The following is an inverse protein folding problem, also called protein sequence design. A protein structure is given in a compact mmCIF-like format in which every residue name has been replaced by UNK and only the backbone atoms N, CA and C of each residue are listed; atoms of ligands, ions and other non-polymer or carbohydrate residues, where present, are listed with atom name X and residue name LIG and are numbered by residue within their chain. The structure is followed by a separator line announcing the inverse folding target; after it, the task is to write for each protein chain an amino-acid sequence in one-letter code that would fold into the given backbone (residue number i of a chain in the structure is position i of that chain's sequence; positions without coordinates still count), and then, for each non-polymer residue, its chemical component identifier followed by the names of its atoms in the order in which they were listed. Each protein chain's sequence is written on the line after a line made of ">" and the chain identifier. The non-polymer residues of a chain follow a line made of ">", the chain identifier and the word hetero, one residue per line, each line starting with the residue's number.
data_IF_956513979494
#
_entry.id   IF_956513979494
#
_cell.length_a   1.000
_cell.length_b   1.000
_cell.length_c   1.000
_cell.angle_alpha   90.00
_cell.angle_beta   90.00
_cell.angle_gamma   90.00
#
_symmetry.space_group_name_H-M   'P 1'
#
loop_
_entity.id
_entity.type
_entity.pdbx_description
1 polymer ?
#
# COMPACT_ATOMS: atom_id res chain seq x y z
N UNK A 1 44.52 -53.54 -10.80
CA UNK A 1 44.64 -52.35 -10.58
C UNK A 1 43.42 -51.47 -10.52
N UNK A 2 43.07 -50.54 -9.47
CA UNK A 2 41.60 -50.37 -9.44
C UNK A 2 41.38 -48.66 -10.49
N UNK A 3 40.65 -48.34 -11.37
CA UNK A 3 40.27 -47.16 -11.66
C UNK A 3 39.25 -46.68 -11.24
N UNK A 4 39.83 -45.95 -10.55
CA UNK A 4 39.08 -44.58 -9.40
C UNK A 4 37.96 -43.71 -10.50
N UNK A 5 36.95 -44.27 -10.58
CA UNK A 5 35.48 -43.43 -10.91
C UNK A 5 36.01 -41.82 -10.05
N UNK A 6 35.93 -41.03 -10.79
CA UNK A 6 36.02 -39.78 -10.31
C UNK A 6 34.44 -38.98 -10.28
N UNK A 7 33.59 -39.01 -9.19
CA UNK A 7 32.37 -38.32 -9.29
C UNK A 7 32.57 -36.81 -9.11
N UNK A 8 32.61 -36.02 -10.57
CA UNK A 8 32.38 -34.85 -9.84
C UNK A 8 30.83 -34.59 -9.17
N UNK A 9 30.91 -34.27 -7.98
CA UNK A 9 29.72 -33.88 -7.26
C UNK A 9 29.66 -32.73 -7.54
N UNK A 10 28.19 -32.61 -8.71
CA UNK A 10 28.09 -30.99 -8.83
C UNK A 10 27.28 -30.31 -7.23
N UNK A 11 27.94 -29.93 -6.27
CA UNK A 11 27.36 -29.17 -5.18
C UNK A 11 26.65 -28.17 -6.52
N UNK A 12 24.88 -28.19 -6.04
CA UNK A 12 24.13 -27.35 -6.65
C UNK A 12 24.72 -26.45 -5.14
N UNK A 13 25.03 -25.15 -5.12
CA UNK A 13 24.69 -24.37 -4.30
C UNK A 13 23.94 -23.34 -4.68
N UNK A 14 22.80 -23.85 -4.63
CA UNK A 14 21.36 -22.98 -4.50
C UNK A 14 22.00 -22.01 -3.50
N UNK A 15 22.42 -21.24 -3.77
CA UNK A 15 23.13 -19.48 -3.42
C UNK A 15 21.14 -19.17 -3.22
N UNK A 16 20.49 -19.49 -2.07
CA UNK A 16 19.01 -19.62 -1.81
C UNK A 16 19.11 -17.94 -1.59
N UNK A 17 18.31 -17.15 -2.39
CA UNK A 17 18.27 -15.85 -2.21
C UNK A 17 17.49 -15.68 -0.94
N UNK A 18 18.21 -15.05 -0.39
CA UNK A 18 17.85 -14.69 1.51
C UNK A 18 16.98 -13.65 1.26
N UNK A 19 15.89 -14.56 2.00
CA UNK A 19 14.65 -13.81 1.69
C UNK A 19 14.21 -12.34 2.59
N UNK A 20 13.46 -11.63 1.70
CA UNK A 20 13.24 -10.21 2.44
C UNK A 20 12.48 -10.20 3.50
N UNK A 21 13.78 -9.77 4.71
CA UNK A 21 13.13 -9.60 6.15
C UNK A 21 11.96 -8.47 5.68
N UNK A 22 10.19 -9.28 5.93
CA UNK A 22 9.16 -8.23 6.44
C UNK A 22 8.77 -8.46 7.73
N UNK A 23 8.62 -6.85 8.13
CA UNK A 23 8.10 -6.67 9.40
C UNK A 23 6.76 -7.82 9.85
N UNK A 24 6.07 -8.30 8.96
CA UNK A 24 5.03 -8.88 9.36
C UNK A 24 5.63 -10.53 9.21
N UNK A 25 6.35 -11.43 10.31
CA UNK A 25 6.88 -12.62 9.91
C UNK A 25 5.69 -13.53 9.61
N UNK A 26 4.63 -13.49 9.64
CA UNK A 26 3.40 -14.39 9.54
C UNK A 26 2.89 -13.65 8.01
N UNK A 27 3.73 -13.67 7.56
CA UNK A 27 3.31 -12.46 5.53
C UNK A 27 2.45 -13.90 5.48
N UNK A 28 1.41 -13.59 4.54
CA UNK A 28 1.42 -15.25 3.39
C UNK A 28 2.30 -15.08 2.12
N UNK A 29 2.31 -16.58 1.67
CA UNK A 29 3.14 -16.62 0.66
C UNK A 29 2.94 -15.59 -0.83
N UNK A 30 1.75 -15.36 -0.69
CA UNK A 30 1.30 -13.54 -1.87
C UNK A 30 2.42 -12.81 -1.77
N UNK A 31 2.82 -12.18 -0.16
CA UNK A 31 3.24 -10.65 -0.24
C UNK A 31 5.19 -11.62 -0.05
N UNK A 32 5.13 -12.70 0.73
CA UNK A 32 6.72 -12.94 0.86
C UNK A 32 7.24 -12.65 -0.80
N UNK A 33 6.28 -14.08 -1.91
CA UNK A 33 6.68 -13.28 -3.53
C UNK A 33 6.38 -12.02 -3.70
N UNK A 34 5.38 -11.75 -3.45
CA UNK A 34 5.83 -10.00 -3.93
C UNK A 34 6.98 -9.70 -3.34
N UNK A 35 7.58 -9.70 -2.42
CA UNK A 35 8.68 -8.64 -1.86
C UNK A 35 9.92 -9.79 -2.33
N UNK A 36 10.13 -10.86 -2.83
CA UNK A 36 11.05 -11.23 -3.36
C UNK A 36 11.30 -11.15 -4.53
N UNK A 37 10.20 -10.36 -5.91
CA UNK A 37 10.56 -10.76 -6.94
C UNK A 37 10.93 -8.73 -6.74
N UNK A 38 10.30 -8.04 -5.74
CA UNK A 38 10.66 -6.63 -6.17
C UNK A 38 12.34 -6.45 -5.39
N UNK A 39 12.69 -7.11 -4.94
CA UNK A 39 14.38 -7.37 -4.75
C UNK A 39 15.23 -7.60 -5.36
N UNK A 40 14.45 -8.62 -6.37
CA UNK A 40 15.17 -9.36 -7.47
C UNK A 40 15.10 -8.02 -8.84
N UNK A 41 13.97 -7.52 -8.97
CA UNK A 41 13.85 -6.76 -9.94
C UNK A 41 14.30 -5.16 -9.51
N UNK A 42 14.79 -5.08 -8.61
CA UNK A 42 15.50 -3.46 -7.93
C UNK A 42 17.02 -3.65 -8.67
N UNK A 43 17.64 -4.74 -8.63
CA UNK A 43 19.00 -5.08 -9.10
C UNK A 43 18.87 -4.33 -10.37
N UNK A 44 18.17 -4.33 -11.32
CA UNK A 44 18.43 -4.15 -12.77
C UNK A 44 17.13 -3.68 -13.28
N UNK A 45 16.07 -3.68 -12.79
CA UNK A 45 14.96 -2.61 -13.13
C UNK A 45 14.07 -1.87 -12.49
N UNK A 46 13.61 -0.48 -13.43
CA UNK A 46 12.58 0.14 -12.53
C UNK A 46 11.55 0.24 -13.07
N UNK A 47 10.04 -0.68 -11.98
CA UNK A 47 8.94 -0.55 -12.01
C UNK A 47 8.12 0.67 -12.44
N UNK A 48 7.30 1.07 -13.41
CA UNK A 48 6.70 2.20 -13.69
C UNK A 48 5.46 2.12 -13.09
N UNK A 49 5.09 3.25 -11.94
CA UNK A 49 4.25 3.17 -11.44
C UNK A 49 3.06 4.50 -11.70
N UNK A 50 1.50 4.01 -11.85
CA UNK A 50 0.67 5.42 -12.03
C UNK A 50 -0.94 5.67 -10.99
N UNK A 51 -1.01 6.82 -10.30
CA UNK A 51 -1.79 6.92 -9.12
C UNK A 51 -2.97 6.89 -10.19
N UNK A 52 -4.06 6.46 -9.59
CA UNK A 52 -5.51 6.35 -10.09
C UNK A 52 -5.73 5.72 -11.60
N UNK A 53 -4.71 5.11 -12.06
CA UNK A 53 -4.32 4.95 -13.32
C UNK A 53 -5.65 4.28 -14.43
N UNK A 54 -6.77 3.77 -13.60
CA UNK A 54 -8.15 2.87 -14.23
C UNK A 54 -9.19 3.72 -14.01
N UNK A 55 -9.11 4.73 -13.12
CA UNK A 55 -10.48 5.19 -12.35
C UNK A 55 -10.65 6.44 -13.63
N UNK A 56 -9.71 7.14 -13.95
CA UNK A 56 -9.83 7.92 -14.79
C UNK A 56 -8.93 8.56 -15.58
N UNK A 57 -8.99 9.65 -16.27
CA UNK A 57 -7.42 10.30 -17.36
C UNK A 57 -7.57 11.91 -17.37
N UNK A 58 -7.33 12.23 -18.16
CA UNK A 58 -6.83 13.76 -18.75
C UNK A 58 -8.58 14.04 -19.12
N UNK A 59 -8.68 13.25 -20.11
CA UNK A 59 -10.13 13.55 -20.89
C UNK A 59 -11.28 12.40 -20.73
N UNK A 60 -11.17 11.85 -19.71
CA UNK A 60 -12.13 10.74 -19.43
C UNK A 60 -12.24 10.42 -17.76
N UNK A 61 -13.75 10.09 -17.71
CA UNK A 61 -14.18 9.77 -15.95
C UNK A 61 -14.70 8.97 -15.85
N UNK A 62 -14.38 7.58 -15.05
CA UNK A 62 -15.39 6.25 -14.88
C UNK A 62 -14.62 5.06 -15.54
N UNK A 63 -14.23 4.25 -14.95
CA UNK A 63 -13.39 3.29 -15.60
C UNK A 63 -14.25 2.44 -16.58
N UNK A 64 -13.03 2.34 -17.50
CA UNK A 64 -13.78 2.20 -19.15
C UNK A 64 -12.96 0.54 -18.90
N UNK A 65 -13.49 -0.38 -19.52
CA UNK A 65 -12.43 -2.04 -19.47
C UNK A 65 -11.54 -2.14 -20.28
N UNK A 66 -10.45 -2.02 -19.26
CA UNK A 66 -9.05 -2.63 -19.45
C UNK A 66 -7.94 -0.59 -20.84
N UNK A 67 -8.55 0.11 -19.71
CA UNK A 67 -8.40 2.06 -20.36
C UNK A 67 -7.50 2.17 -19.14
N UNK A 68 -6.55 2.93 -20.05
CA UNK A 68 -5.60 3.93 -18.80
C UNK A 68 -5.24 4.86 -19.86
N UNK A 69 -4.73 5.80 -19.56
CA UNK A 69 -3.68 7.13 -20.21
C UNK A 69 -2.64 6.29 -20.58
N UNK A 70 -1.79 5.55 -20.03
CA UNK A 70 -0.93 4.94 -20.14
C UNK A 70 -0.66 3.69 -21.09
N UNK A 71 -1.72 3.05 -21.11
CA UNK A 71 -1.86 1.85 -22.24
C UNK A 71 -2.33 2.94 -23.15
N UNK A 72 -3.08 3.66 -23.14
CA UNK A 72 -3.69 4.21 -24.43
C UNK A 72 -2.40 4.69 -25.68
N UNK A 73 -1.41 5.29 -24.78
CA UNK A 73 0.04 5.98 -25.17
C UNK A 73 0.88 4.45 -25.77
N UNK A 74 1.40 3.63 -24.25
CA UNK A 74 2.27 3.03 -24.82
C UNK A 74 1.99 1.31 -24.98
N UNK A 75 0.34 1.08 -25.25
CA UNK A 75 0.09 0.04 -25.64
C UNK A 75 0.06 -1.64 -24.64
N UNK A 76 0.96 -0.76 -23.26
CA UNK A 76 0.92 -1.44 -22.21
C UNK A 76 0.38 -0.95 -20.93
N UNK A 77 -0.39 -1.68 -19.40
CA UNK A 77 -0.50 -0.89 -18.34
C UNK A 77 0.61 -0.34 -17.54
N UNK A 78 0.64 0.13 -16.61
CA UNK A 78 1.50 0.18 -15.36
C UNK A 78 1.67 -0.80 -14.65
N UNK A 79 3.15 -1.43 -14.13
CA UNK A 79 3.38 -2.14 -13.17
C UNK A 79 2.89 -2.12 -12.52
N UNK A 80 2.72 -1.00 -11.57
CA UNK A 80 1.96 -0.12 -10.33
C UNK A 80 0.92 0.43 -10.52
N UNK A 81 0.04 0.06 -9.94
CA UNK A 81 -1.22 0.66 -9.76
C UNK A 81 -1.26 1.45 -8.20
N UNK A 82 -1.29 3.13 -8.24
CA UNK A 82 -1.49 3.16 -6.48
C UNK A 82 -2.60 4.02 -6.60
N UNK A 83 -3.75 3.82 -5.43
CA UNK A 83 -4.67 4.05 -4.83
C UNK A 83 -4.96 4.91 -3.47
N UNK A 84 -6.28 5.65 -3.66
CA UNK A 84 -6.24 6.54 -2.12
C UNK A 84 -7.32 6.61 -1.51
N UNK A 85 -7.33 6.15 -0.61
CA UNK A 85 -8.24 5.77 0.83
C UNK A 85 -8.76 7.07 1.78
N UNK A 86 -8.49 8.72 1.56
CA UNK A 86 -8.71 9.84 1.74
C UNK A 86 -10.68 9.54 2.30
N UNK A 87 -11.53 10.00 3.08
CA UNK A 87 -12.75 9.62 3.18
C UNK A 87 -13.19 8.31 3.45
N UNK A 88 -12.77 7.47 3.70
CA UNK A 88 -12.84 6.15 3.64
C UNK A 88 -13.87 6.07 4.65
N UNK A 89 -15.07 5.34 5.18
CA UNK A 89 -16.13 5.59 5.95
C UNK A 89 -17.21 6.82 5.85
N UNK A 90 -16.99 8.21 5.17
CA UNK A 90 -17.56 9.42 5.21
C UNK A 90 -18.61 9.30 4.34
N UNK A 91 -18.39 8.40 2.97
CA UNK A 91 -19.37 7.77 2.13
C UNK A 91 -18.89 7.28 1.09
N UNK A 92 -19.50 6.80 -0.14
CA UNK A 92 -18.54 6.17 -0.90
C UNK A 92 -18.07 6.45 -2.11
N UNK A 93 -16.93 8.07 -1.74
CA UNK A 93 -16.30 8.81 -2.58
C UNK A 93 -14.86 8.97 -1.89
N UNK A 94 -13.63 8.61 -2.30
CA UNK A 94 -12.34 9.22 -1.78
C UNK A 94 -12.72 11.01 -2.45
N UNK A 95 -11.40 11.42 -1.64
CA UNK A 95 -10.77 13.10 -2.23
C UNK A 95 -11.31 13.15 -3.71
N UNK A 96 -10.76 12.64 -4.44
CA UNK A 96 -11.13 12.44 -5.81
C UNK A 96 -11.87 12.20 -6.71
N UNK A 97 -13.19 11.54 -5.38
CA UNK A 97 -14.32 11.40 -6.57
C UNK A 97 -14.21 10.09 -7.04
N UNK A 98 -12.80 9.08 -6.66
CA UNK A 98 -12.97 7.75 -6.94
C UNK A 98 -14.34 6.60 -6.04
N UNK A 99 -14.75 6.16 -6.64
CA UNK A 99 -15.64 5.33 -5.75
C UNK A 99 -15.22 3.90 -4.97
N UNK A 100 -15.28 3.34 -3.63
CA UNK A 100 -14.64 2.82 -2.93
C UNK A 100 -15.11 0.87 -3.50
N UNK A 101 -15.88 1.09 -3.97
CA UNK A 101 -16.76 -0.20 -4.50
C UNK A 101 -16.31 -0.54 -6.13
N UNK A 102 -15.81 0.19 -6.91
CA UNK A 102 -14.80 0.31 -8.17
C UNK A 102 -14.12 0.18 -8.10
N UNK A 103 -12.85 1.09 -7.13
CA UNK A 103 -11.87 0.67 -6.64
C UNK A 103 -11.24 -0.78 -6.41
N UNK A 104 -12.20 -1.48 -5.65
CA UNK A 104 -11.56 -2.81 -4.87
C UNK A 104 -11.96 -3.68 -6.29
N UNK A 105 -13.10 -3.53 -7.19
CA UNK A 105 -12.84 -4.03 -8.42
C UNK A 105 -11.37 -4.08 -9.53
N UNK A 106 -11.38 -2.77 -9.32
CA UNK A 106 -10.04 -2.33 -10.03
C UNK A 106 -8.91 -3.14 -9.79
N UNK A 107 -8.64 -2.80 -8.45
CA UNK A 107 -7.40 -3.62 -7.43
C UNK A 107 -7.59 -5.21 -7.55
N UNK A 108 -8.64 -5.91 -7.91
CA UNK A 108 -8.80 -7.15 -8.01
C UNK A 108 -8.25 -7.63 -9.58
N UNK A 109 -8.67 -6.69 -10.55
CA UNK A 109 -8.45 -6.71 -11.93
C UNK A 109 -6.55 -6.12 -12.08
N UNK A 110 -6.06 -5.29 -11.40
CA UNK A 110 -4.71 -5.41 -11.30
C UNK A 110 -4.52 -6.38 -11.05
N UNK A 111 -4.62 -6.88 -9.85
CA UNK A 111 -3.47 -8.33 -9.58
C UNK A 111 -3.96 -9.37 -10.57
N UNK A 112 -5.01 -9.88 -10.89
CA UNK A 112 -5.93 -10.81 -12.35
C UNK A 112 -4.50 -10.49 -13.14
N UNK A 113 -4.29 -9.29 -13.51
CA UNK A 113 -3.43 -9.13 -14.47
C UNK A 113 -2.14 -9.15 -14.66
N UNK A 114 -1.41 -9.88 -12.95
CA UNK A 114 -0.23 -9.72 -12.34
C UNK A 114 0.42 -8.28 -12.04
N UNK A 115 -0.16 -6.91 -12.11
CA UNK A 115 0.17 -6.01 -11.54
C UNK A 115 -0.13 -5.87 -9.88
N UNK A 116 1.15 -4.77 -9.49
CA UNK A 116 1.08 -4.36 -8.11
C UNK A 116 0.13 -3.51 -7.87
N UNK A 117 -0.43 -3.21 -7.04
CA UNK A 117 -1.40 -2.58 -6.07
C UNK A 117 -1.08 -1.81 -4.76
N UNK A 118 -0.88 -0.54 -4.57
CA UNK A 118 0.08 0.21 -3.84
C UNK A 118 -1.77 1.33 -2.77
N UNK A 119 -1.67 1.62 -2.09
CA UNK A 119 -2.51 2.22 -0.82
C UNK A 119 -1.84 3.10 -0.66
N UNK A 120 -1.99 4.55 -0.72
CA UNK A 120 -1.51 6.03 0.06
C UNK A 120 -3.18 6.23 1.02
N UNK A 121 -2.80 7.07 2.13
CA UNK A 121 -4.23 7.23 2.97
C UNK A 121 -4.00 9.25 3.20
N UNK A 122 -4.47 9.57 2.75
CA UNK A 122 -4.66 11.30 3.16
C UNK A 122 -5.82 11.27 4.00
N UNK A 123 -5.09 10.83 5.36
CA UNK A 123 -6.43 10.50 6.37
C UNK A 123 -6.93 11.92 6.79
N UNK A 124 -8.45 12.01 6.79
CA UNK A 124 -9.02 13.20 7.91
C UNK A 124 -8.21 13.72 8.86
N UNK A 125 -8.42 14.80 9.46
CA UNK A 125 -8.05 15.30 10.67
C UNK A 125 -9.28 15.01 11.64
N UNK A 126 -8.46 14.46 12.61
CA UNK A 126 -9.63 13.72 13.65
C UNK A 126 -9.86 14.89 14.97
N UNK A 127 -9.48 15.67 14.91
CA UNK A 127 -9.43 16.86 16.00
C UNK A 127 -10.62 17.43 15.19
N UNK A 128 -10.40 17.98 13.86
CA UNK A 128 -11.26 19.59 13.85
C UNK A 128 -11.86 19.09 12.50
N UNK A 129 -12.09 17.65 12.17
CA UNK A 129 -13.03 17.00 10.97
C UNK A 129 -12.49 17.46 10.14
N UNK A 130 -11.42 18.16 9.50
CA UNK A 130 -11.16 18.85 8.64
C UNK A 130 -10.13 17.08 7.49
N UNK A 131 -9.78 17.89 6.43
CA UNK A 131 -8.83 17.35 5.49
C UNK A 131 -7.43 17.15 6.16
N UNK A 132 -6.59 16.13 5.22
CA UNK A 132 -5.00 16.68 5.74
C UNK A 132 -4.27 17.20 5.72
N UNK A 133 -4.61 18.68 5.36
CA UNK A 133 -3.94 19.47 4.97
C UNK A 133 -4.75 20.78 5.72
N UNK A 134 -4.89 20.52 7.08
CA UNK A 134 -6.15 21.00 8.02
C UNK A 134 -5.27 20.49 9.00
N UNK A 135 -3.62 21.29 8.91
CA UNK A 135 -2.96 20.75 10.27
C UNK A 135 -2.70 21.34 11.67
N UNK A 136 -4.29 21.81 11.92
CA UNK A 136 -4.27 22.45 12.86
C UNK A 136 -5.01 21.55 14.21
N UNK A 137 -4.83 21.41 15.94
CA UNK A 137 -5.03 20.10 16.64
C UNK A 137 -3.89 19.49 17.05
N UNK A 138 -2.97 19.91 16.85
CA UNK A 138 -2.00 18.56 16.72
C UNK A 138 -1.90 17.34 16.97
N UNK A 139 -2.47 16.78 15.87
CA UNK A 139 -3.84 15.54 16.01
C UNK A 139 -3.21 14.16 16.29
N UNK A 140 -2.04 14.34 15.90
CA UNK A 140 -1.17 12.86 16.45
C UNK A 140 -1.40 12.26 17.96
N UNK A 141 -1.27 13.69 18.82
CA UNK A 141 -1.24 13.19 20.82
C UNK A 141 -2.68 13.06 21.20
N UNK A 142 -3.72 13.65 20.05
CA UNK A 142 -4.99 13.03 20.00
C UNK A 142 -5.43 11.75 19.88
N UNK A 143 -4.70 11.04 18.44
CA UNK A 143 -4.78 9.37 18.17
C UNK A 143 -3.56 8.48 18.89
N UNK A 144 -2.73 8.80 19.30
CA UNK A 144 -2.10 7.58 19.74
C UNK A 144 -2.36 7.30 21.41
N UNK A 145 -2.26 6.21 21.69
CA UNK A 145 -2.96 5.32 22.94
C UNK A 145 -2.70 6.35 24.32
N UNK A 146 -3.97 6.43 24.67
CA UNK A 146 -4.62 7.53 25.70
C UNK A 146 -4.81 8.92 25.20
N UNK A 147 -4.59 9.45 24.10
CA UNK A 147 -5.34 10.35 23.29
C UNK A 147 -6.81 10.12 23.41
N UNK A 148 -7.70 11.37 23.29
CA UNK A 148 -9.02 11.67 23.03
C UNK A 148 -9.35 11.13 22.47
N UNK A 149 -9.16 11.30 21.11
CA UNK A 149 -9.18 10.72 19.54
C UNK A 149 -8.54 9.08 19.14
N UNK A 150 -8.51 8.47 20.26
CA UNK A 150 -7.72 7.37 19.96
C UNK A 150 -8.53 6.31 19.67
N UNK A 151 -9.85 6.59 19.96
CA UNK A 151 -11.11 5.12 19.01
C UNK A 151 -11.55 5.63 17.69
N UNK A 152 -11.57 6.97 17.64
CA UNK A 152 -11.92 7.23 16.05
C UNK A 152 -10.95 6.73 15.42
N UNK A 153 -9.78 7.14 15.66
CA UNK A 153 -8.48 6.31 14.80
C UNK A 153 -8.37 4.89 14.49
N UNK A 154 -8.80 3.70 15.98
CA UNK A 154 -9.11 2.31 15.56
C UNK A 154 -9.62 2.38 14.75
N UNK A 155 -11.12 3.02 14.87
CA UNK A 155 -12.77 2.87 14.17
C UNK A 155 -11.91 3.20 12.46
N UNK A 156 -10.91 3.98 12.61
CA UNK A 156 -11.00 4.14 10.87
C UNK A 156 -9.78 3.32 10.20
N UNK A 157 -8.78 2.44 11.47
CA UNK A 157 -7.90 1.33 10.82
C UNK A 157 -8.68 -0.01 10.73
N UNK A 158 -10.24 -0.21 11.40
CA UNK A 158 -10.75 -1.31 11.60
C UNK A 158 -11.81 -1.32 9.82
N UNK A 159 -12.19 0.32 9.51
CA UNK A 159 -12.63 0.35 8.10
C UNK A 159 -12.17 0.04 6.62
N UNK A 160 -10.02 0.31 7.36
CA UNK A 160 -9.35 -0.64 6.04
C UNK A 160 -8.95 -1.56 6.30
N UNK A 161 -9.41 -2.31 7.28
CA UNK A 161 -9.35 -3.69 7.29
C UNK A 161 -10.20 -4.59 6.55
N UNK A 162 -11.65 -3.70 7.16
CA UNK A 162 -12.99 -3.96 6.26
C UNK A 162 -12.59 -3.78 4.55
N UNK A 163 -11.94 -2.73 4.07
CA UNK A 163 -12.02 -2.34 2.82
C UNK A 163 -10.78 -3.54 2.15
N UNK A 164 -9.56 -3.74 3.03
CA UNK A 164 -8.88 -5.01 2.26
C UNK A 164 -9.46 -6.27 2.33
N UNK A 165 -10.24 -6.70 3.37
CA UNK A 165 -11.24 -7.85 3.53
C UNK A 165 -11.15 -8.47 2.66
N UNK A 166 -11.89 -7.17 1.33
CA UNK A 166 -12.95 -7.39 0.27
C UNK A 166 -12.29 -7.83 -0.86
N UNK A 167 -10.77 -7.50 -0.90
CA UNK A 167 -9.76 -7.54 -1.54
C UNK A 167 -9.15 -9.35 -2.30
N UNK A 168 -10.45 -10.23 -2.44
CA UNK A 168 -9.74 -11.35 -2.63
C UNK A 168 -9.82 -11.70 -4.58
N UNK A 169 -8.78 -12.72 -4.82
CA UNK A 169 -8.73 -13.09 -6.10
C UNK A 169 -8.63 -14.79 -6.14
N UNK A 170 -9.36 -15.60 -6.45
CA UNK A 170 -9.51 -16.82 -6.23
C UNK A 170 -9.81 -16.98 -5.25
N UNK A 171 -10.03 -16.99 -4.14
CA UNK A 171 -10.12 -17.06 -2.79
C UNK A 171 -8.69 -16.46 -1.72
N UNK A 172 -8.03 -16.09 -2.23
CA UNK A 172 -6.29 -15.72 -1.87
C UNK A 172 -6.99 -13.77 -1.49
N UNK A 173 -5.90 -13.49 -0.30
CA UNK A 173 -5.57 -12.41 -0.50
C UNK A 173 -4.86 -11.49 -1.15
N UNK A 174 -4.99 -10.49 -1.81
CA UNK A 174 -4.37 -9.43 -2.40
C UNK A 174 -2.85 -8.70 -2.06
N UNK A 175 -2.03 -9.01 -2.15
CA UNK A 175 -0.90 -8.08 -1.52
C UNK A 175 -0.66 -6.88 -1.87
N UNK A 176 -0.85 -5.95 -1.10
CA UNK A 176 -0.71 -4.95 -1.23
C UNK A 176 0.24 -3.95 -0.28
N UNK A 177 1.06 -2.79 -1.27
CA UNK A 177 2.15 -1.79 -0.46
C UNK A 177 1.40 -0.53 0.08
N UNK A 178 1.35 -0.31 1.54
CA UNK A 178 0.67 0.33 1.98
C UNK A 178 1.43 1.40 2.56
N UNK A 179 1.41 2.39 2.44
CA UNK A 179 2.32 3.76 2.54
C UNK A 179 1.28 5.02 3.02
N UNK A 180 0.83 4.56 4.51
CA UNK A 180 0.54 5.93 5.50
C UNK A 180 1.42 7.07 5.60
N UNK A 181 0.72 8.10 6.29
CA UNK A 181 1.37 9.10 6.96
C UNK A 181 2.93 9.39 6.16
N UNK A 182 2.66 9.68 4.60
CA UNK A 182 3.83 10.07 4.30
C UNK A 182 4.56 11.25 3.81
N UNK A 183 5.37 11.80 3.43
CA UNK A 183 6.34 12.80 3.75
C UNK A 183 6.23 14.09 4.66
N UNK A 184 5.83 13.18 5.87
CA UNK A 184 6.11 13.60 7.26
C UNK A 184 6.95 14.47 7.51
N UNK A 185 8.41 14.91 6.98
CA UNK A 185 9.28 15.99 7.39
C UNK A 185 8.97 16.96 6.58
N UNK A 186 7.85 16.94 5.70
CA UNK A 186 7.40 18.32 5.53
C UNK A 186 6.29 18.85 6.43
N UNK A 187 5.33 20.12 6.10
CA UNK A 187 4.46 20.54 7.02
C UNK A 187 3.04 20.85 6.69
N UNK A 188 2.77 20.54 5.46
CA UNK A 188 1.91 20.60 4.41
C UNK A 188 0.42 19.65 4.91
N UNK A 189 0.87 18.36 5.96
CA UNK A 189 0.28 17.15 6.46
C UNK A 189 -0.35 17.29 8.13
N UNK A 190 -1.16 16.79 8.54
CA UNK A 190 -1.36 17.33 9.88
C UNK A 190 -0.26 16.09 11.05
N UNK A 191 0.45 15.15 10.02
CA UNK A 191 1.28 14.32 10.52
C UNK A 191 2.86 14.61 10.49
N UNK A 192 2.82 16.12 9.91
CA UNK A 192 3.87 16.58 9.60
C UNK A 192 4.65 17.19 10.36
N UNK A 193 6.14 17.36 10.14
CA UNK A 193 7.10 17.89 11.05
C UNK A 193 7.22 19.06 12.01
N UNK A 194 6.24 20.21 11.69
CA UNK A 194 5.79 21.37 12.66
C UNK A 194 4.66 21.16 13.89
N UNK A 195 3.87 19.62 13.48
CA UNK A 195 2.61 19.50 13.92
C UNK A 195 2.53 18.42 14.64
N UNK A 196 3.53 17.59 14.72
CA UNK A 196 4.14 16.05 15.37
C UNK A 196 5.67 16.03 15.40
N UNK A 197 5.75 15.65 17.07
CA UNK A 197 7.13 15.22 17.42
C UNK A 197 7.70 14.27 16.79
N UNK A 198 9.38 13.89 16.77
CA UNK A 198 9.72 12.95 16.16
C UNK A 198 9.35 11.64 16.66
N UNK A 199 9.15 11.51 17.92
CA UNK A 199 8.67 10.43 18.49
C UNK A 199 7.18 10.56 18.65
N UNK A 200 6.33 11.16 18.32
CA UNK A 200 5.25 11.00 18.46
C UNK A 200 4.62 10.61 17.17
N UNK A 201 5.29 10.40 15.90
CA UNK A 201 5.22 10.32 14.55
C UNK A 201 5.92 9.13 14.53
N UNK A 202 7.30 8.89 15.28
CA UNK A 202 7.67 7.00 15.34
C UNK A 202 6.65 6.30 16.23
N UNK A 203 6.18 6.40 16.97
CA UNK A 203 5.07 6.03 17.94
C UNK A 203 3.67 5.65 16.77
N UNK A 204 3.16 6.35 16.51
CA UNK A 204 1.56 6.23 15.44
C UNK A 204 1.96 5.50 14.80
N UNK A 205 3.28 5.48 13.92
CA UNK A 205 3.75 4.46 12.74
C UNK A 205 3.84 2.68 13.22
N UNK A 206 4.67 2.87 14.38
CA UNK A 206 4.60 1.53 15.31
C UNK A 206 3.23 0.91 15.78
N UNK A 207 2.24 2.07 16.34
CA UNK A 207 0.88 1.53 16.60
C UNK A 207 0.40 1.05 15.21
N UNK A 208 0.39 1.76 14.09
CA UNK A 208 -0.29 1.41 12.67
C UNK A 208 -0.07 0.01 12.39
N UNK A 209 1.28 -0.16 12.62
CA UNK A 209 1.79 -1.48 11.90
C UNK A 209 1.25 -2.95 13.23
N UNK A 210 1.66 -2.48 14.50
CA UNK A 210 0.97 -3.48 15.27
C UNK A 210 -0.53 -3.51 15.57
N UNK A 211 -0.89 -2.13 14.62
CA UNK A 211 -2.78 -3.13 15.40
C UNK A 211 -3.07 -4.04 13.34
N UNK A 212 -2.32 -2.95 12.56
CA UNK A 212 -2.81 -3.78 11.58
C UNK A 212 -2.29 -5.42 10.95
N UNK A 213 -1.32 -5.89 12.10
CA UNK A 213 -0.71 -6.85 11.57
C UNK A 213 -0.81 -8.04 12.36
#
# INVERSE_FOLDING_TARGET
>A
MRILLILTLVTNFLKGIAQPQLVDTNAIPAVIRLAENLENWSKDKILFGQQDALAYGVYWKKHRKNHSDVRKLVKSHPALIGWELSKLGQGPLNIDSVDFVSMQQWIINVHRQGGINSISWHMDNFVTGGNSWDTTGMVVKHILPGGDKHQEYLAKLDLFVQFLSALKYKGQTIPIIFRPFHEHTGSWFWWGKDHCSVQDYKQLWRFTIEYLR
#
